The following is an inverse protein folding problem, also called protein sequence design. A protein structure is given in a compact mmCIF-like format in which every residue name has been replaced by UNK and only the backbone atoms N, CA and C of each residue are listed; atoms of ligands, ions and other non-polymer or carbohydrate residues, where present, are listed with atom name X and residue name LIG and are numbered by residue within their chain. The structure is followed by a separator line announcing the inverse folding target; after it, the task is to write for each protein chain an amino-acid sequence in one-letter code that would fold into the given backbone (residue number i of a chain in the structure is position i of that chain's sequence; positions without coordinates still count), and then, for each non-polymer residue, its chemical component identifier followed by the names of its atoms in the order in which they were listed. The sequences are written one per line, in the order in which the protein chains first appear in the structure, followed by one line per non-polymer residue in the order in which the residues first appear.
data_IF_497193438782
#
_entry.id   IF_497193438782
#
_cell.length_a   1.000
_cell.length_b   1.000
_cell.length_c   1.000
_cell.angle_alpha   90.00
_cell.angle_beta   90.00
_cell.angle_gamma   90.00
#
_symmetry.space_group_name_H-M   'P 1'
#
loop_
_entity.id
_entity.type
_entity.pdbx_description
1 polymer ?
#
# COMPACT_ATOMS: atom_id res chain seq x y z
N UNK A 1 -17.14 -3.53 0.41
CA UNK A 1 -15.74 -4.09 0.06
C UNK A 1 -14.52 -3.53 0.44
N UNK A 2 -13.96 -4.12 1.70
CA UNK A 2 -13.00 -3.92 2.40
C UNK A 2 -11.35 -4.77 2.11
N UNK A 3 -10.54 -3.60 1.88
CA UNK A 3 -9.63 -3.84 1.25
C UNK A 3 -8.00 -3.43 2.40
N UNK A 4 -7.69 -4.26 2.93
CA UNK A 4 -6.56 -3.42 3.95
C UNK A 4 -5.10 -4.37 2.92
N UNK A 5 -4.21 -3.41 3.21
CA UNK A 5 -2.94 -3.20 2.67
C UNK A 5 -1.70 -3.45 3.53
N UNK A 6 -0.89 -4.59 3.61
CA UNK A 6 0.53 -4.15 4.63
C UNK A 6 1.47 -4.23 4.31
N UNK A 7 2.48 -3.67 4.91
CA UNK A 7 3.94 -3.93 4.81
C UNK A 7 4.25 -3.73 6.11
N UNK A 8 5.75 -3.48 6.47
CA UNK A 8 6.29 -3.89 7.64
C UNK A 8 6.16 -2.36 7.93
N UNK A 9 6.57 -0.98 7.95
CA UNK A 9 6.82 -0.11 8.49
C UNK A 9 5.29 0.95 8.08
N UNK A 10 4.50 0.40 7.22
CA UNK A 10 3.07 1.35 7.08
C UNK A 10 3.22 3.04 6.48
N UNK A 11 4.72 3.20 6.20
CA UNK A 11 5.18 4.39 5.62
C UNK A 11 5.09 4.82 4.50
N UNK A 12 5.28 3.84 3.17
CA UNK A 12 5.68 4.27 2.20
C UNK A 12 4.94 3.62 1.32
N UNK A 13 5.49 2.36 0.94
CA UNK A 13 4.56 1.42 -0.18
C UNK A 13 3.26 1.12 -0.09
N UNK A 14 2.90 0.92 1.58
CA UNK A 14 1.77 0.81 1.79
C UNK A 14 0.28 1.52 1.73
N UNK A 15 1.42 3.10 2.03
CA UNK A 15 0.50 3.74 1.83
C UNK A 15 -0.18 4.94 0.13
N UNK A 16 1.16 4.44 -0.39
CA UNK A 16 1.15 4.70 -1.59
C UNK A 16 0.06 4.06 -2.22
N UNK A 17 -0.02 2.77 -2.31
CA UNK A 17 -1.02 1.99 -2.87
C UNK A 17 -2.48 1.74 -2.30
N UNK A 18 -2.60 2.14 -0.64
CA UNK A 18 -3.95 2.82 -0.20
C UNK A 18 -4.35 4.04 -1.02
N UNK A 19 -3.38 4.88 -1.70
CA UNK A 19 -4.21 6.15 -1.87
C UNK A 19 -4.27 5.88 -3.52
N UNK A 20 -3.51 4.98 -4.39
CA UNK A 20 -3.94 4.97 -5.65
C UNK A 20 -5.13 3.57 -5.63
N UNK A 21 -5.60 2.74 -4.76
CA UNK A 21 -6.85 2.17 -5.06
C UNK A 21 -7.79 2.89 -5.06
N UNK A 22 -7.80 3.32 -3.41
CA UNK A 22 -8.93 4.40 -2.64
C UNK A 22 -9.49 5.39 -3.84
N UNK A 23 -8.25 5.94 -4.63
CA UNK A 23 -8.67 6.56 -6.22
C UNK A 23 -9.02 6.17 -7.31
N UNK A 24 -9.33 4.97 -6.96
CA UNK A 24 -9.65 4.02 -8.00
C UNK A 24 -11.49 4.10 -8.12
N UNK A 25 -11.78 3.88 -6.74
CA UNK A 25 -13.01 3.55 -6.48
C UNK A 25 -13.83 3.96 -5.39
N UNK A 26 -13.92 5.17 -4.91
CA UNK A 26 -14.96 5.56 -3.42
C UNK A 26 -15.33 4.30 -3.36
N UNK A 27 -16.45 3.59 -3.60
CA UNK A 27 -17.63 2.98 -2.80
C UNK A 27 -16.53 1.54 -2.16
N UNK A 28 -15.47 1.49 -2.12
CA UNK A 28 -14.74 0.39 -1.73
C UNK A 28 -13.92 1.01 -0.25
N UNK A 29 -13.60 0.58 0.63
CA UNK A 29 -13.04 1.01 1.48
C UNK A 29 -11.51 0.68 2.28
N UNK A 30 -10.36 1.66 1.66
CA UNK A 30 -8.95 0.87 1.73
C UNK A 30 -8.48 1.17 3.12
N UNK A 31 -7.88 0.46 3.46
CA UNK A 31 -7.10 0.82 4.59
C UNK A 31 -5.53 0.02 5.04
N UNK A 32 -4.13 0.42 5.37
CA UNK A 32 -3.26 -0.09 5.39
C UNK A 32 -3.12 -0.26 6.92
N UNK A 33 -1.48 -1.37 6.82
CA UNK A 33 -1.03 -1.01 8.15
C UNK A 33 0.27 -1.92 8.01
N UNK A 34 0.83 -1.94 9.78
CA UNK A 34 2.32 -2.57 9.19
C UNK A 34 2.58 -3.34 10.42
N UNK A 35 3.54 -4.33 10.80
CA UNK A 35 3.51 -5.15 11.34
C UNK A 35 4.63 -4.51 12.71
N UNK A 36 5.22 -3.89 12.50
CA UNK A 36 6.55 -2.11 13.10
C UNK A 36 5.77 -1.06 12.52
N UNK A 37 4.90 -0.98 12.39
CA UNK A 37 3.91 0.64 12.42
C UNK A 37 4.91 2.10 12.66
N UNK A 38 6.07 2.36 11.82
CA UNK A 38 6.46 3.96 12.12
C UNK A 38 6.16 4.60 12.81
N UNK A 39 4.99 5.06 12.68
CA UNK A 39 3.32 6.28 13.36
C UNK A 39 3.88 7.51 12.40
N UNK A 40 4.50 7.35 11.40
CA UNK A 40 4.99 8.38 10.54
C UNK A 40 4.74 7.97 9.22
N UNK A 41 4.41 9.07 8.25
CA UNK A 41 4.51 9.25 6.76
C UNK A 41 5.59 9.12 6.02
N UNK A 42 5.65 8.96 5.14
CA UNK A 42 7.30 8.94 4.69
C UNK A 42 7.26 10.12 3.76
N UNK A 43 8.16 11.00 4.20
CA UNK A 43 8.03 12.38 3.21
C UNK A 43 7.72 12.49 1.56
N UNK A 44 8.96 11.37 1.59
CA UNK A 44 9.24 11.55 0.01
C UNK A 44 7.84 10.74 -1.00
N UNK A 45 7.17 9.97 -0.07
CA UNK A 45 6.27 9.04 -1.01
C UNK A 45 5.11 10.34 -0.90
N UNK A 46 4.59 11.03 0.62
CA UNK A 46 3.61 12.10 0.07
C UNK A 46 3.95 12.95 -0.99
N UNK A 47 5.21 13.49 -1.24
CA UNK A 47 5.68 14.11 -2.28
C UNK A 47 5.10 13.87 -3.82
N UNK A 48 5.40 12.33 -3.56
CA UNK A 48 5.60 11.35 -5.23
C UNK A 48 4.17 11.44 -5.50
N UNK A 49 3.40 11.22 -4.44
CA UNK A 49 1.56 10.65 -4.88
C UNK A 49 0.94 12.07 -4.79
N UNK A 50 1.56 13.22 -4.58
CA UNK A 50 0.74 14.72 -4.57
C UNK A 50 1.43 15.32 -5.77
N UNK A 51 2.44 14.64 -6.30
CA UNK A 51 2.85 14.93 -8.21
C UNK A 51 1.60 14.24 -8.91
N UNK A 52 1.13 13.24 -8.96
CA UNK A 52 0.18 12.49 -9.79
C UNK A 52 -1.19 12.82 -8.92
N UNK A 53 -1.35 13.65 -8.24
CA UNK A 53 -2.57 14.49 -7.68
C UNK A 53 -3.46 13.67 -6.43
N UNK A 54 -2.48 12.54 -6.06
CA UNK A 54 -3.05 11.96 -4.95
C UNK A 54 -2.59 12.94 -3.63
N UNK A 55 -3.45 13.37 -2.56
CA UNK A 55 -3.02 13.58 -1.14
C UNK A 55 -3.29 12.38 -0.18
N UNK A 56 -1.89 11.76 -0.13
CA UNK A 56 -1.73 10.85 1.28
C UNK A 56 -1.76 11.92 2.41
N UNK A 57 -1.37 13.16 2.37
CA UNK A 57 -0.47 13.46 3.71
C UNK A 57 -1.33 13.32 5.32
N UNK A 58 -2.76 13.12 4.74
CA UNK A 58 -4.01 13.08 5.83
C UNK A 58 -4.11 11.25 6.56
N UNK A 59 -3.44 10.34 5.82
CA UNK A 59 -3.39 8.92 6.06
C UNK A 59 -2.41 9.15 7.19
N UNK A 60 -2.70 7.97 8.38
CA UNK A 60 -1.46 7.78 9.57
C UNK A 60 -1.41 6.45 9.26
N UNK A 61 -0.26 6.13 10.29
CA UNK A 61 0.90 4.78 10.07
C UNK A 61 0.28 4.14 11.19
N UNK A 62 -0.27 2.81 10.80
CA UNK A 62 -1.25 2.16 11.78
C UNK A 62 -0.75 0.70 12.01
N UNK A 63 -0.75 0.09 13.49
CA UNK A 63 -0.35 -1.13 13.43
C UNK A 63 -1.40 -1.90 13.34
N UNK A 64 -1.18 -3.79 12.54
CA UNK A 64 -2.02 -4.50 11.90
C UNK A 64 -3.10 -5.06 13.06
N UNK A 65 -2.53 -4.64 14.28
CA UNK A 65 -3.69 -4.88 15.40
C UNK A 65 -4.40 -4.57 15.54
N UNK A 66 -5.06 -2.81 15.05
CA UNK A 66 -6.22 -2.47 14.82
C UNK A 66 -7.19 -3.05 13.81
N UNK A 67 -6.72 -3.92 13.11
CA UNK A 67 -7.02 -4.11 11.97
C UNK A 67 -7.83 -5.53 12.68
N UNK A 68 -7.13 -6.49 13.22
CA UNK A 68 -7.35 -7.96 13.49
C UNK A 68 -8.55 -8.53 13.83
N UNK A 69 -9.24 -7.34 14.23
CA UNK A 69 -10.93 -7.60 14.52
C UNK A 69 -11.55 -7.44 13.53
N UNK A 70 -11.11 -7.26 12.35
CA UNK A 70 -12.47 -6.70 11.34
C UNK A 70 -12.09 -7.85 10.29
N UNK A 71 -13.09 -8.03 9.57
CA UNK A 71 -13.10 -8.82 8.25
C UNK A 71 -13.11 -8.15 7.33
N UNK A 72 -11.95 -9.02 6.30
CA UNK A 72 -11.62 -8.38 4.92
C UNK A 72 -11.69 -9.04 3.70
N UNK A 73 -12.46 -8.39 2.59
CA UNK A 73 -12.51 -9.16 2.00
C UNK A 73 -10.87 -9.63 0.98
N UNK A 74 -10.35 -8.76 0.81
CA UNK A 74 -9.25 -8.74 0.64
C UNK A 74 -7.94 -8.15 1.51
N UNK A 75 -6.66 -8.96 1.41
CA UNK A 75 -5.60 -8.79 2.45
C UNK A 75 -4.69 -8.80 1.58
N UNK A 76 -4.10 -7.69 1.21
CA UNK A 76 -3.04 -7.59 0.11
C UNK A 76 -1.65 -7.30 0.69
N UNK A 77 -0.14 -8.04 0.86
CA UNK A 77 1.00 -8.01 1.00
C UNK A 77 2.08 -7.08 0.29
N UNK A 78 2.43 -6.06 0.63
CA UNK A 78 3.08 -5.66 -0.68
C UNK A 78 4.71 -5.20 -0.51
N UNK A 79 5.26 -6.10 0.79
CA UNK A 79 6.63 -6.19 0.88
C UNK A 79 7.74 -6.70 -0.12
N UNK A 80 8.49 -6.54 -0.76
CA UNK A 80 9.62 -6.56 -1.16
C UNK A 80 11.06 -6.80 -0.98
N UNK A 81 12.00 -8.15 -1.19
CA UNK A 81 13.11 -7.93 -1.12
C UNK A 81 13.21 -9.62 -0.59
N UNK A 82 14.77 -9.90 -0.36
CA UNK A 82 15.04 -10.65 0.25
C UNK A 82 15.04 -11.13 1.68
N UNK A 83 15.29 -10.29 2.25
CA UNK A 83 15.30 -9.76 3.38
C UNK A 83 14.39 -9.60 4.04
N UNK A 84 13.21 -9.17 3.60
CA UNK A 84 12.22 -8.48 4.63
C UNK A 84 11.48 -9.62 4.74
N UNK A 85 10.88 -10.05 5.80
CA UNK A 85 9.62 -10.61 6.31
C UNK A 85 8.27 -9.95 6.51
N UNK A 86 7.42 -10.53 4.84
CA UNK A 86 5.83 -10.32 4.82
C UNK A 86 4.97 -10.70 5.65
N UNK A 87 4.30 -9.63 6.73
CA UNK A 87 3.29 -10.27 8.05
C UNK A 87 2.46 -11.01 7.44
N UNK A 88 2.09 -12.04 8.28
CA UNK A 88 0.91 -12.65 8.18
C UNK A 88 -0.39 -12.54 9.00
N UNK A 89 -1.34 -12.08 8.01
CA UNK A 89 -2.74 -11.25 9.01
C UNK A 89 -3.08 -12.71 9.66
N UNK A 90 -3.44 -12.99 10.79
CA UNK A 90 -4.25 -13.79 11.03
C UNK A 90 -6.11 -13.30 11.43
N UNK A 91 -6.10 -12.54 11.04
CA UNK A 91 -7.37 -12.25 11.11
C UNK A 91 -8.73 -12.86 10.19
N UNK A 92 -9.87 -12.65 9.55
CA UNK A 92 -11.28 -13.32 8.67
C UNK A 92 -10.69 -12.50 7.35
N UNK A 93 -10.25 -13.38 6.51
CA UNK A 93 -10.08 -12.20 5.34
C UNK A 93 -10.74 -13.90 4.16
N UNK A 94 -11.23 -13.10 3.08
CA UNK A 94 -11.77 -14.08 2.55
C UNK A 94 -10.88 -14.37 0.89
N UNK A 95 -9.90 -13.40 0.49
CA UNK A 95 -8.78 -13.59 -0.08
C UNK A 95 -7.46 -12.67 0.23
N UNK A 96 -6.36 -13.71 0.02
CA UNK A 96 -5.10 -13.20 -0.10
C UNK A 96 -3.91 -13.06 -0.70
N UNK A 97 -3.44 -12.04 -0.70
CA UNK A 97 -2.90 -11.73 -2.30
C UNK A 97 -1.24 -11.10 -1.39
N UNK A 98 -0.75 -11.32 -2.53
CA UNK A 98 1.09 -11.12 -2.24
C UNK A 98 1.73 -10.06 -3.45
N UNK A 99 1.64 -8.77 -3.02
CA UNK A 99 2.59 -7.98 -4.77
C UNK A 99 3.51 -7.29 -3.87
N UNK A 100 4.61 -7.85 -4.52
CA UNK A 100 5.82 -7.40 -3.60
C UNK A 100 6.67 -6.29 -4.93
N UNK A 101 6.70 -5.14 -3.93
CA UNK A 101 7.58 -3.74 -4.40
C UNK A 101 8.93 -3.69 -3.77
N UNK A 102 9.33 -2.82 -4.50
CA UNK A 102 11.01 -2.65 -3.97
C UNK A 102 11.03 -1.64 -2.82
N UNK A 103 11.61 -1.33 -1.94
CA UNK A 103 11.11 0.09 -0.77
C UNK A 103 12.09 0.71 -1.40
N UNK A 104 11.66 2.22 -1.89
CA UNK A 104 12.38 3.08 -1.97
C UNK A 104 13.20 3.99 -0.68
N UNK A 105 13.08 3.52 0.50
CA UNK A 105 12.87 4.45 1.46
C UNK A 105 14.52 4.17 2.02
N UNK A 106 15.30 2.81 1.33
CA UNK A 106 16.36 2.02 1.60
C UNK A 106 17.46 2.41 0.76
N UNK A 107 16.85 3.42 -0.16
CA UNK A 107 17.82 3.69 -1.39
C UNK A 107 18.77 4.61 -0.96
N UNK A 108 20.06 4.59 -1.62
CA UNK A 108 21.44 5.59 -0.78
C UNK A 108 21.68 5.80 -2.56
N UNK A 109 22.28 7.22 -2.41
CA UNK A 109 23.18 7.94 -3.22
C UNK A 109 22.84 9.32 -3.22
N UNK A 110 22.67 9.87 -4.44
CA UNK A 110 22.69 11.20 -4.67
C UNK A 110 21.15 11.64 -4.00
N UNK A 111 20.50 12.60 -3.90
CA UNK A 111 19.26 12.90 -3.43
C UNK A 111 18.25 12.59 -5.01
N UNK A 112 18.75 12.86 -5.90
CA UNK A 112 18.48 12.62 -6.93
C UNK A 112 17.88 11.26 -7.60
N UNK A 113 19.00 10.57 -7.87
CA UNK A 113 18.91 9.06 -7.12
C UNK A 113 17.82 8.17 -6.58
N UNK A 114 17.40 8.69 -5.03
CA UNK A 114 16.71 8.01 -4.31
C UNK A 114 15.55 8.40 -4.82
N UNK A 115 15.28 10.20 -5.52
CA UNK A 115 13.71 10.46 -5.66
C UNK A 115 13.36 9.38 -6.78
N UNK A 116 14.17 9.14 -7.90
CA UNK A 116 13.90 8.53 -9.13
C UNK A 116 13.73 6.86 -8.77
N UNK A 117 13.95 6.77 -7.24
CA UNK A 117 13.77 5.32 -7.03
C UNK A 117 11.89 5.51 -6.50
N UNK A 118 11.80 6.29 -5.90
CA UNK A 118 10.33 6.68 -5.69
C UNK A 118 9.26 7.15 -6.73
N UNK A 119 9.85 7.71 -7.93
CA UNK A 119 9.35 7.65 -9.03
C UNK A 119 8.64 6.24 -9.06
N UNK A 120 9.96 5.87 -9.63
CA UNK A 120 9.73 4.45 -10.28
C UNK A 120 8.74 3.63 -9.08
N UNK A 121 8.93 3.11 -7.98
CA UNK A 121 8.65 2.40 -7.08
C UNK A 121 6.28 2.88 -7.34
N UNK A 122 6.79 4.07 -7.35
CA UNK A 122 5.01 4.51 -7.56
C UNK A 122 4.76 4.48 -8.04
N UNK A 123 5.02 4.21 -9.51
CA UNK A 123 5.00 4.12 -10.69
C UNK A 123 4.19 2.37 -10.78
N UNK A 124 4.78 1.39 -10.55
CA UNK A 124 4.86 -0.06 -10.12
C UNK A 124 3.48 -0.32 -9.13
N UNK A 125 3.50 0.49 -8.54
CA UNK A 125 2.67 0.30 -7.57
C UNK A 125 1.43 0.48 -8.09
N UNK A 126 1.37 1.80 -8.78
CA UNK A 126 0.33 2.30 -9.46
C UNK A 126 -0.28 1.30 -10.64
N UNK A 127 0.70 0.53 -11.31
CA UNK A 127 0.18 -0.01 -12.27
C UNK A 127 -0.21 -1.72 -11.92
N UNK A 128 0.95 -1.88 -11.03
CA UNK A 128 0.30 -3.40 -10.32
C UNK A 128 -1.58 -3.30 -9.65
N UNK A 129 -1.62 -1.74 -9.19
CA UNK A 129 -2.90 -2.10 -8.32
C UNK A 129 -3.83 -1.51 -9.09
N UNK A 130 -3.50 -1.12 -10.32
CA UNK A 130 -5.01 -0.57 -11.57
C UNK A 130 -4.93 -2.44 -12.13
N UNK A 131 -3.96 -3.10 -12.86
CA UNK A 131 -4.68 -4.10 -12.51
C UNK A 131 -5.28 -5.04 -12.15
N UNK A 132 -4.92 -5.22 -10.34
CA UNK A 132 -6.04 -5.51 -9.61
C UNK A 132 -7.14 -5.44 -9.75
N UNK A 133 -7.63 -3.99 -9.68
CA UNK A 133 -8.59 -3.28 -9.46
C UNK A 133 -9.65 -3.71 -10.54
N UNK A 134 -8.66 -3.50 -11.96
CA UNK A 134 -9.69 -3.78 -12.90
C UNK A 134 -10.14 -5.37 -13.14
N UNK A 135 -9.21 -6.43 -12.81
CA UNK A 135 -9.20 -7.47 -12.93
C UNK A 135 -10.33 -8.30 -11.95
N UNK A 136 -10.11 -7.61 -10.40
CA UNK A 136 -10.65 -8.08 -9.11
C UNK A 136 -11.91 -7.53 -8.89
N UNK A 137 -11.71 -6.58 -8.49
CA UNK A 137 -12.87 -5.85 -7.63
C UNK A 137 -13.80 -4.94 -8.63
N UNK A 138 -13.70 -4.18 -9.84
CA UNK A 138 -14.33 -3.63 -11.04
C UNK A 138 -15.51 -4.43 -10.87
N UNK A 139 -15.19 -5.72 -11.61
CA UNK A 139 -16.32 -6.87 -11.81
C UNK A 139 -17.11 -7.02 -10.51
N UNK A 140 -16.82 -7.22 -9.71
CA UNK A 140 -18.04 -6.72 -8.45
C UNK A 140 -18.63 -6.26 -8.21
N UNK A 141 -18.24 -4.58 -8.58
CA UNK A 141 -18.72 -3.59 -7.96
C UNK A 141 -20.09 -2.76 -9.33
N UNK A 142 -19.44 -3.38 -10.28
CA UNK A 142 -20.39 -3.98 -11.69
C UNK A 142 -21.44 -4.71 -11.78
N UNK A 143 -21.23 -5.41 -10.75
CA UNK A 143 -22.31 -6.74 -11.19
C UNK A 143 -23.42 -6.44 -9.90
#
# INVERSE_FOLDING_TARGET
MKVLILCTGNSCRSQMAQGFLQSFDSRITVCSAGTQASGKLNEKAVKAMAEVGIDISHHTSDSVDKYIGEEWDYVITVCGGANEACPLFIGKVKHRLHMGFDDPSHAVGSEEFIWSEFIRVRNEIKDGFYKFYVEQIKPQQES
#
